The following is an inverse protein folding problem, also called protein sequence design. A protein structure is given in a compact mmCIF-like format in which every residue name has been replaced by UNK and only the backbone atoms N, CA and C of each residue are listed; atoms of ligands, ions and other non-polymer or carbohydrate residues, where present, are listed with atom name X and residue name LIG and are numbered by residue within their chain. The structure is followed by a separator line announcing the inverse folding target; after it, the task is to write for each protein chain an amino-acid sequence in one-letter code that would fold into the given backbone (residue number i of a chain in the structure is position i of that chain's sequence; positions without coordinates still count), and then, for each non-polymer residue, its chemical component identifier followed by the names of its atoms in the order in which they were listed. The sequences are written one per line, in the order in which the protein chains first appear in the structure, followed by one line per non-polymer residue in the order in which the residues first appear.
data_IF_186940653128
#
_entry.id   IF_186940653128
#
_cell.length_a   1.000
_cell.length_b   1.000
_cell.length_c   1.000
_cell.angle_alpha   90.00
_cell.angle_beta   90.00
_cell.angle_gamma   90.00
#
_symmetry.space_group_name_H-M   'P 1'
#
loop_
_entity.id
_entity.type
_entity.pdbx_description
1 polymer ?
#
# COMPACT_ATOMS: atom_id res chain seq x y z
N UNK A 1 -13.50 22.43 11.19
CA UNK A 1 -13.47 21.86 9.56
C UNK A 1 -14.07 20.48 9.38
N UNK A 2 -14.50 19.78 8.66
CA UNK A 2 -14.28 18.20 8.89
C UNK A 2 -13.43 18.14 7.97
N UNK A 3 -12.66 16.87 8.71
CA UNK A 3 -11.51 16.43 7.76
C UNK A 3 -12.06 15.52 6.86
N UNK A 4 -12.24 15.30 5.20
CA UNK A 4 -12.85 14.36 4.43
C UNK A 4 -11.96 13.68 4.41
N UNK A 5 -12.61 12.46 5.21
CA UNK A 5 -12.10 10.85 5.06
C UNK A 5 -11.67 10.65 3.03
N UNK A 6 -10.55 10.52 2.91
CA UNK A 6 -10.13 10.37 1.89
C UNK A 6 -10.80 8.31 1.42
N UNK A 7 -11.44 8.20 0.61
CA UNK A 7 -11.79 7.23 0.22
C UNK A 7 -10.76 5.96 0.08
N UNK A 8 -10.81 4.59 0.83
CA UNK A 8 -9.63 3.66 0.46
C UNK A 8 -9.17 3.45 -0.88
N UNK A 9 -10.02 3.37 -1.66
CA UNK A 9 -9.98 3.26 -3.22
C UNK A 9 -8.59 4.04 -3.82
N UNK A 10 -9.81 5.62 -4.01
CA UNK A 10 -8.61 6.86 -4.69
C UNK A 10 -7.16 6.59 -3.92
N UNK A 11 -7.11 6.77 -2.73
CA UNK A 11 -6.05 6.37 -1.49
C UNK A 11 -5.13 5.31 -2.00
N UNK A 12 -5.62 4.01 -2.30
CA UNK A 12 -4.95 2.88 -2.44
C UNK A 12 -3.87 2.94 -4.23
N UNK A 13 -5.10 3.61 -5.12
CA UNK A 13 -4.15 4.26 -6.36
C UNK A 13 -3.45 4.59 -6.34
N UNK A 14 -3.34 5.91 -5.52
CA UNK A 14 -2.74 7.12 -5.44
C UNK A 14 -1.04 6.04 -4.77
N UNK A 15 -1.45 5.56 -3.46
CA UNK A 15 -0.10 4.59 -3.52
C UNK A 15 0.46 4.18 -3.81
N UNK A 16 0.03 3.24 -4.93
CA UNK A 16 0.94 2.11 -5.83
C UNK A 16 1.08 3.30 -6.87
N UNK A 17 0.71 4.07 -7.43
CA UNK A 17 1.03 5.10 -8.40
C UNK A 17 2.70 5.56 -7.64
N UNK A 18 2.49 6.30 -6.52
CA UNK A 18 3.26 6.83 -5.89
C UNK A 18 4.98 6.07 -5.61
N UNK A 19 4.26 4.75 -5.88
CA UNK A 19 5.67 3.52 -5.47
C UNK A 19 6.36 3.69 -4.61
N UNK A 20 5.68 4.38 -3.43
CA UNK A 20 6.33 4.46 -2.37
C UNK A 20 6.96 3.16 -1.17
N UNK A 21 5.90 2.30 -1.43
CA UNK A 21 5.79 0.80 -0.51
C UNK A 21 6.19 -0.23 -1.56
N UNK A 22 7.78 -0.65 -1.08
CA UNK A 22 8.44 -1.44 -1.87
C UNK A 22 7.66 -2.58 -1.99
N UNK A 23 7.22 -3.48 -3.50
CA UNK A 23 6.25 -4.40 -3.41
C UNK A 23 4.86 -4.21 -3.82
N UNK A 24 4.32 -3.04 -3.44
CA UNK A 24 2.74 -2.44 -4.16
C UNK A 24 3.13 -2.37 -5.56
N UNK A 25 2.77 -2.61 -6.06
CA UNK A 25 2.85 -2.81 -7.81
C UNK A 25 1.29 -2.74 -8.17
N UNK A 26 1.26 -2.17 -9.53
CA UNK A 26 0.21 -3.02 -10.97
C UNK A 26 0.68 -3.98 -11.42
N UNK A 27 0.04 -5.22 -11.05
CA UNK A 27 -0.09 -6.41 -12.16
C UNK A 27 -0.35 -6.16 -13.48
N UNK A 28 -1.92 -5.60 -13.19
CA UNK A 28 -2.79 -5.27 -14.49
C UNK A 28 -2.91 -4.10 -14.08
N UNK A 29 -3.27 -2.92 -14.72
CA UNK A 29 -4.27 -0.97 -14.33
C UNK A 29 -5.33 -1.71 -15.15
N UNK A 30 -5.44 -2.32 -16.39
CA UNK A 30 -6.56 -1.91 -17.41
C UNK A 30 -8.00 -2.97 -16.27
N UNK A 31 -7.20 -4.27 -15.53
CA UNK A 31 -8.09 -5.05 -15.16
C UNK A 31 -8.05 -4.98 -13.66
N UNK A 32 -7.58 -3.59 -12.94
CA UNK A 32 -7.41 -3.46 -12.10
C UNK A 32 -6.70 -4.20 -10.72
N UNK A 33 -5.86 -5.21 -11.29
CA UNK A 33 -5.24 -6.20 -10.51
C UNK A 33 -3.65 -5.73 -9.97
N UNK A 34 -3.62 -5.50 -8.61
CA UNK A 34 -2.26 -4.78 -7.68
C UNK A 34 -1.59 -6.24 -6.85
N UNK A 35 -0.67 -6.38 -6.60
CA UNK A 35 0.06 -7.01 -5.71
C UNK A 35 0.33 -5.86 -4.70
N UNK A 36 0.01 -6.67 -3.09
CA UNK A 36 0.50 -5.88 -1.75
C UNK A 36 1.79 -7.14 -1.28
N UNK A 37 2.26 -6.38 -0.51
CA UNK A 37 3.75 -6.96 0.06
C UNK A 37 3.00 -7.20 1.63
N UNK A 38 2.37 -8.74 1.68
CA UNK A 38 2.13 -9.05 2.79
C UNK A 38 3.56 -9.86 3.84
N UNK A 39 4.36 -9.38 4.51
CA UNK A 39 4.97 -9.65 5.05
C UNK A 39 4.66 -10.16 7.01
N UNK A 40 4.61 -11.12 7.42
CA UNK A 40 4.03 -11.74 8.42
C UNK A 40 5.08 -10.86 9.71
N UNK A 41 4.38 -9.87 10.90
CA UNK A 41 5.14 -9.35 11.72
C UNK A 41 5.87 -10.27 12.80
N UNK A 42 5.48 -11.75 13.00
CA UNK A 42 5.97 -12.90 13.73
C UNK A 42 7.92 -13.15 12.30
N UNK A 43 7.78 -13.01 11.58
CA UNK A 43 8.96 -13.57 10.80
C UNK A 43 10.60 -12.53 11.01
N UNK A 44 11.65 -13.07 11.88
CA UNK A 44 12.67 -13.03 11.38
C UNK A 44 13.37 -11.83 10.43
N UNK A 45 13.26 -10.77 10.83
CA UNK A 45 13.67 -9.73 10.11
C UNK A 45 12.03 -8.70 9.40
N UNK A 46 11.13 -8.41 9.99
CA UNK A 46 10.34 -8.17 9.78
C UNK A 46 10.90 -6.61 10.24
N UNK A 47 10.60 -5.13 9.67
CA UNK A 47 10.95 -3.71 9.92
C UNK A 47 9.39 -3.36 9.85
N UNK A 48 9.30 -2.32 10.40
CA UNK A 48 8.04 -1.50 10.84
C UNK A 48 7.82 -0.47 9.34
N UNK A 49 9.34 0.33 8.98
CA UNK A 49 9.53 0.53 7.86
C UNK A 49 9.63 0.62 6.37
N UNK A 50 9.63 -0.43 6.61
CA UNK A 50 9.65 -1.34 5.50
C UNK A 50 8.64 -2.37 5.09
N UNK A 51 8.21 -2.89 6.24
CA UNK A 51 6.98 -3.64 5.75
C UNK A 51 5.33 -3.43 6.31
N UNK A 52 5.50 -2.47 7.04
CA UNK A 52 4.46 -1.54 7.65
C UNK A 52 3.98 -0.21 7.45
N UNK A 53 5.01 0.56 6.27
CA UNK A 53 4.65 1.90 5.96
C UNK A 53 3.68 2.43 5.31
N UNK A 54 2.32 1.34 5.81
CA UNK A 54 0.83 2.24 4.99
C UNK A 54 0.65 2.92 6.27
N UNK A 55 0.94 4.56 5.91
CA UNK A 55 0.82 6.01 6.64
C UNK A 55 -0.58 6.23 5.69
N UNK A 56 -1.58 6.18 6.58
CA UNK A 56 -3.08 7.24 6.26
C UNK A 56 -2.99 8.53 6.30
#
# INVERSE_FOLDING_TARGET
MPVERMRMRPWLEDQINSNTIPGLKWLNKEKKIFQIPWMHAARHGWDVEKDANFRC
#
